data_IF_513677469469
#
_entry.id   IF_513677469469
#
_cell.length_a   1.000
_cell.length_b   1.000
_cell.length_c   1.000
_cell.angle_alpha   90.00
_cell.angle_beta   90.00
_cell.angle_gamma   90.00
#
_symmetry.space_group_name_H-M   'P 1'
#
loop_
_entity.id
_entity.type
_entity.pdbx_description
1 polymer ?
#
# COMPACT_ATOMS: atom_id res chain seq x y z
N UNK A 1 -16.31 -2.40 -13.62
CA UNK A 1 -16.57 -0.73 -13.64
C UNK A 1 -14.98 -0.93 -13.03
N UNK A 2 -14.33 -0.13 -13.94
CA UNK A 2 -12.96 0.48 -13.77
C UNK A 2 -12.99 1.00 -12.73
N UNK A 3 -13.10 1.20 -11.74
CA UNK A 3 -13.01 2.24 -10.50
C UNK A 3 -12.00 3.51 -10.83
N UNK A 4 -12.06 4.70 -10.82
CA UNK A 4 -10.66 5.99 -11.26
C UNK A 4 -11.52 6.85 -10.40
N UNK A 5 -12.27 7.23 -9.76
CA UNK A 5 -12.76 8.27 -9.47
C UNK A 5 -11.96 8.92 -8.28
N UNK A 6 -11.22 8.35 -7.73
CA UNK A 6 -10.25 8.80 -6.58
C UNK A 6 -8.90 9.86 -7.43
N UNK A 7 -8.48 8.77 -8.61
CA UNK A 7 -7.31 9.67 -9.41
C UNK A 7 -7.55 10.64 -10.38
N UNK A 8 -8.96 10.12 -10.85
CA UNK A 8 -9.35 11.30 -11.83
C UNK A 8 -9.98 13.06 -10.96
N UNK A 9 -10.51 13.31 -10.10
CA UNK A 9 -11.25 14.39 -9.65
C UNK A 9 -10.95 14.47 -8.37
N UNK A 10 -10.24 13.80 -7.52
CA UNK A 10 -9.59 14.10 -6.55
C UNK A 10 -8.34 14.22 -5.98
N UNK A 11 -7.59 13.22 -6.65
CA UNK A 11 -5.83 13.51 -6.83
C UNK A 11 -5.17 12.97 -7.08
N UNK A 12 -4.69 13.12 -8.05
CA UNK A 12 -3.63 12.15 -9.03
C UNK A 12 -2.70 11.40 -8.77
N UNK A 13 -2.51 10.30 -9.29
CA UNK A 13 -0.96 9.68 -8.57
C UNK A 13 -0.13 9.97 -8.35
N UNK A 14 0.44 10.59 -9.31
CA UNK A 14 1.87 11.22 -9.31
C UNK A 14 2.16 12.00 -8.02
N UNK A 15 0.66 13.15 -7.63
CA UNK A 15 0.97 14.24 -6.55
C UNK A 15 0.61 13.32 -5.37
N UNK A 16 -0.21 12.18 -5.36
CA UNK A 16 -0.84 11.07 -4.40
C UNK A 16 1.19 10.68 -3.97
N UNK A 17 1.68 10.46 -4.74
CA UNK A 17 2.94 9.59 -4.96
C UNK A 17 4.15 10.38 -4.32
N UNK A 18 4.18 11.63 -4.53
CA UNK A 18 5.08 12.42 -3.95
C UNK A 18 4.94 13.26 -2.67
N UNK A 19 3.37 13.44 -2.43
CA UNK A 19 3.30 13.78 -1.50
C UNK A 19 3.19 13.42 -0.32
N UNK A 20 2.91 11.59 -0.31
CA UNK A 20 3.05 10.53 0.57
C UNK A 20 5.03 9.88 0.81
N UNK A 21 5.80 10.39 -0.48
CA UNK A 21 7.08 10.55 -0.31
C UNK A 21 7.69 11.48 0.92
N UNK A 22 6.99 12.36 1.26
CA UNK A 22 7.44 13.15 2.06
C UNK A 22 7.20 12.62 3.77
N UNK A 23 6.06 11.35 4.43
CA UNK A 23 5.90 10.70 5.12
C UNK A 23 6.56 9.87 5.64
N UNK A 24 7.15 8.95 4.17
CA UNK A 24 8.14 7.93 4.25
C UNK A 24 9.61 7.92 3.69
N UNK A 25 9.75 9.47 4.64
CA UNK A 25 11.09 10.14 3.95
C UNK A 25 12.19 9.05 4.37
N UNK A 26 13.38 9.39 3.35
CA UNK A 26 14.79 8.43 3.32
C UNK A 26 15.05 8.52 4.77
N UNK A 27 15.04 9.98 5.26
CA UNK A 27 16.46 10.13 6.09
C UNK A 27 15.46 9.96 7.82
N UNK A 28 14.68 9.53 7.97
CA UNK A 28 14.34 8.49 9.18
C UNK A 28 13.66 7.23 8.78
N UNK A 29 13.82 6.88 7.61
CA UNK A 29 13.93 5.33 7.33
C UNK A 29 13.72 4.46 8.32
N UNK A 30 14.43 4.11 9.42
CA UNK A 30 14.71 3.51 10.71
C UNK A 30 14.14 3.57 11.61
N UNK A 31 13.52 5.17 11.77
CA UNK A 31 12.69 4.99 12.50
C UNK A 31 10.82 4.62 12.57
N UNK A 32 10.46 4.84 10.95
CA UNK A 32 9.44 4.41 11.01
C UNK A 32 9.02 3.04 10.39
N UNK A 33 10.46 2.40 9.81
CA UNK A 33 10.67 1.16 9.55
C UNK A 33 10.44 0.27 11.32
N UNK A 34 10.84 0.53 12.19
CA UNK A 34 10.96 0.15 13.33
C UNK A 34 9.84 0.32 14.19
N UNK A 35 9.25 1.35 13.74
CA UNK A 35 7.73 1.36 14.63
C UNK A 35 6.55 1.10 13.62
N UNK A 36 6.49 0.47 12.22
CA UNK A 36 6.04 -0.56 11.83
C UNK A 36 6.37 -1.86 11.94
N UNK A 37 7.54 -2.44 12.62
CA UNK A 37 8.32 -3.75 12.86
C UNK A 37 8.01 -4.18 11.83
N UNK A 38 8.98 -3.88 10.77
CA UNK A 38 9.27 -4.19 9.40
C UNK A 38 10.45 -4.53 9.29
N UNK A 39 10.50 -5.62 9.08
CA UNK A 39 11.98 -5.93 8.81
C UNK A 39 12.05 -7.62 7.68
N UNK A 40 13.42 -7.48 7.09
CA UNK A 40 14.28 -8.05 5.63
C UNK A 40 13.11 -9.30 5.66
N UNK A 41 12.57 -9.83 4.82
CA UNK A 41 11.82 -10.86 4.31
C UNK A 41 10.41 -11.35 4.56
N UNK A 42 9.87 -10.65 5.38
CA UNK A 42 8.52 -10.37 5.31
C UNK A 42 7.72 -10.15 4.37
N UNK A 43 6.31 -10.62 4.72
CA UNK A 43 5.44 -10.96 3.71
C UNK A 43 4.40 -9.07 4.19
N UNK A 44 4.18 -8.30 3.58
CA UNK A 44 4.13 -7.15 4.17
C UNK A 44 2.69 -6.38 3.42
N UNK A 45 1.55 -6.39 3.85
CA UNK A 45 0.62 -5.57 2.84
C UNK A 45 0.18 -4.37 3.11
N UNK A 46 0.18 -3.37 2.40
CA UNK A 46 -0.39 -2.67 2.52
C UNK A 46 -1.82 -1.96 1.89
N UNK A 47 -2.72 -1.21 2.40
CA UNK A 47 -4.14 -1.24 2.32
C UNK A 47 -4.79 0.01 1.90
N UNK A 48 -5.22 0.28 0.65
CA UNK A 48 -5.16 1.73 -0.18
C UNK A 48 -3.74 2.22 -0.04
N UNK A 49 -3.03 1.43 -1.23
CA UNK A 49 -1.60 1.98 -1.64
C UNK A 49 -1.70 3.03 -2.31
N UNK A 50 -2.75 3.28 -2.71
CA UNK A 50 -2.54 4.84 -4.08
C UNK A 50 -1.29 4.13 -4.72
N UNK A 51 -0.62 5.24 -4.86
CA UNK A 51 0.57 5.23 -6.45
C UNK A 51 2.25 4.09 -5.69
N UNK A 52 1.79 3.38 -4.56
CA UNK A 52 2.59 2.62 -3.98
C UNK A 52 3.86 3.21 -3.45
N UNK A 53 3.90 4.33 -2.78
CA UNK A 53 5.21 4.49 -2.42
C UNK A 53 5.98 4.01 -0.89
N UNK A 54 5.03 3.68 -0.39
CA UNK A 54 5.61 2.95 0.82
C UNK A 54 5.73 1.77 0.34
N UNK A 55 5.01 1.05 -0.42
CA UNK A 55 5.78 -0.44 -0.80
C UNK A 55 6.89 -0.84 -1.81
N UNK A 56 7.21 0.62 -2.77
CA UNK A 56 8.12 0.72 -3.60
C UNK A 56 9.44 0.46 -2.43
N UNK A 57 9.22 1.71 -1.44
CA UNK A 57 10.60 2.09 -0.26
C UNK A 57 10.42 1.05 0.47
N UNK A 58 10.16 0.13 1.24
CA UNK A 58 10.18 -1.22 1.75
C UNK A 58 10.64 -1.84 1.13
N UNK A 59 10.19 -2.43 -0.67
CA UNK A 59 10.89 -3.25 -0.94
C UNK A 59 12.77 -2.95 -1.71
N UNK A 60 12.33 -1.70 -1.90
CA UNK A 60 13.91 -0.72 -2.13
C UNK A 60 15.05 -1.00 -0.72
N UNK A 61 14.83 -0.64 0.44
CA UNK A 61 15.13 -1.06 1.94
C UNK A 61 15.55 -2.41 1.87
N UNK A 62 14.59 -3.15 2.23
CA UNK A 62 14.74 -4.53 2.03
C UNK A 62 13.89 -5.72 1.26
N UNK A 63 14.94 -5.84 0.65
CA UNK A 63 14.86 -6.31 -0.77
C UNK A 63 14.39 -7.74 -1.15
N UNK A 64 14.86 -8.34 0.25
CA UNK A 64 13.96 -10.03 0.64
C UNK A 64 12.73 -9.74 0.80
N UNK A 65 12.21 -8.85 1.23
CA UNK A 65 10.27 -8.62 1.95
C UNK A 65 9.21 -8.87 0.75
N UNK A 66 8.43 -9.51 0.85
CA UNK A 66 7.31 -9.84 -0.25
C UNK A 66 6.16 -8.56 -0.19
N UNK A 67 6.22 -7.85 -0.95
CA UNK A 67 5.28 -6.77 -0.75
C UNK A 67 4.39 -6.00 -1.82
N UNK A 68 3.34 -6.74 -1.09
CA UNK A 68 1.71 -6.41 -1.70
C UNK A 68 1.22 -4.96 -1.36
N UNK A 69 0.84 -4.51 -2.53
CA UNK A 69 -0.24 -2.86 -2.30
C UNK A 69 -1.57 -3.52 -2.63
N UNK A 70 -2.64 -2.82 -1.72
CA UNK A 70 -4.04 -3.19 -2.39
C UNK A 70 -4.68 -2.12 -2.54
N UNK A 71 -5.37 -1.28 -3.57
CA UNK A 71 -5.98 0.04 -3.56
C UNK A 71 -7.66 -0.59 -4.62
N UNK A 72 -8.62 0.52 -4.06
CA UNK A 72 -9.84 -0.16 -4.82
C UNK A 72 -9.67 1.14 -5.93
N UNK A 73 -8.90 2.41 -6.52
CA UNK A 73 -8.89 2.95 -7.28
C UNK A 73 -8.19 2.16 -8.45
N UNK A 74 -8.15 1.61 -9.72
CA UNK A 74 -7.29 0.98 -10.91
C UNK A 74 -6.68 2.26 -11.53
N UNK A 75 -6.45 3.45 -11.59
CA UNK A 75 -5.83 4.68 -12.26
C UNK A 75 -4.84 4.45 -10.95
N UNK A 76 -4.92 4.76 -9.69
CA UNK A 76 -3.76 4.08 -8.73
C UNK A 76 -2.93 2.86 -8.82
N UNK A 77 -3.88 1.53 -8.97
CA UNK A 77 -2.82 0.59 -8.93
C UNK A 77 -2.29 0.49 -10.40
N UNK A 78 -2.51 1.14 -11.52
CA UNK A 78 -1.56 0.98 -13.12
C UNK A 78 -0.73 1.88 -12.82
N UNK A 79 -0.38 2.89 -12.41
CA UNK A 79 0.23 4.51 -12.00
C UNK A 79 1.39 2.90 -11.13
N UNK A 80 1.42 2.94 -9.96
CA UNK A 80 2.02 1.44 -8.79
C UNK A 80 2.93 1.03 -10.02
N UNK A 81 1.86 0.04 -10.46
CA UNK A 81 3.00 -1.12 -11.31
C UNK A 81 3.92 -0.21 -12.41
N UNK A 82 3.50 0.39 -13.13
CA UNK A 82 4.34 1.63 -13.68
C UNK A 82 5.58 1.34 -13.45
N UNK A 83 5.53 2.07 -12.21
CA UNK A 83 6.44 2.97 -11.14
C UNK A 83 7.46 1.74 -10.69
N UNK A 84 6.84 0.75 -10.82
CA UNK A 84 7.27 -0.36 -9.73
C UNK A 84 8.65 -1.33 -10.73
N UNK A 85 7.98 -1.38 -12.16
CA UNK A 85 9.00 -1.03 -13.37
C UNK A 85 10.00 -0.69 -13.43
N UNK A 86 9.58 0.53 -13.95
CA UNK A 86 10.30 1.98 -13.92
C UNK A 86 11.35 1.60 -13.12
N UNK A 87 11.28 1.10 -11.63
CA UNK A 87 12.16 0.96 -10.27
C UNK A 87 12.66 0.06 -10.11
N UNK A 88 12.53 -0.86 -11.22
CA UNK A 88 13.04 -1.98 -10.96
C UNK A 88 12.76 -2.97 -10.08
N UNK A 89 11.66 -2.81 -8.92
CA UNK A 89 11.32 -3.58 -7.55
C UNK A 89 9.71 -4.40 -8.44
N UNK A 90 10.30 -5.70 -7.48
CA UNK A 90 9.11 -6.66 -7.55
C UNK A 90 7.88 -6.33 -6.33
N UNK A 91 7.52 -5.31 -6.44
CA UNK A 91 6.00 -5.47 -5.99
C UNK A 91 4.82 -5.92 -6.80
N UNK A 92 4.25 -6.46 -5.73
CA UNK A 92 2.64 -6.74 -6.25
C UNK A 92 1.48 -5.70 -6.16
N UNK A 93 0.86 -5.57 -7.02
CA UNK A 93 -0.45 -4.62 -6.80
C UNK A 93 -1.65 -4.88 -7.35
N UNK A 94 -2.62 -4.89 -6.33
CA UNK A 94 -3.69 -5.53 -6.62
C UNK A 94 -5.17 -4.51 -6.42
N UNK A 95 -6.15 -4.90 -7.58
CA UNK A 95 -6.94 -3.66 -7.38
C UNK A 95 -8.38 -4.68 -6.44
N UNK A 96 -8.79 -4.15 -5.43
CA UNK A 96 -9.49 -5.15 -4.49
C UNK A 96 -10.21 -3.77 -3.99
N UNK A 97 -10.93 -4.40 -2.83
CA UNK A 97 -12.06 -3.35 -1.75
C UNK A 97 -11.19 -3.76 -0.45
N UNK A 98 -11.06 -3.02 0.38
CA UNK A 98 -10.17 -3.03 1.78
C UNK A 98 -11.55 -3.53 2.64
N UNK A 99 -12.91 -3.55 2.36
CA UNK A 99 -13.75 -3.86 3.18
C UNK A 99 -14.01 -5.51 2.82
N UNK A 100 -13.16 -6.19 1.93
CA UNK A 100 -13.58 -6.86 1.32
C UNK A 100 -12.10 -8.11 1.03
N UNK A 101 -10.98 -8.52 1.49
CA UNK A 101 -9.65 -8.34 1.39
C UNK A 101 -9.78 -9.44 0.47
N UNK A 102 -8.67 -9.75 -0.86
CA UNK A 102 -8.83 -10.79 -1.87
C UNK A 102 -7.30 -11.87 -1.46
N UNK A 103 -7.46 -12.22 -0.14
CA UNK A 103 -6.30 -12.93 0.21
C UNK A 103 -6.83 -13.73 1.31
N UNK A 104 -6.51 -14.96 1.63
CA UNK A 104 -5.99 -15.67 2.57
C UNK A 104 -6.16 -15.29 4.15
N UNK A 105 -6.83 -15.94 5.23
CA UNK A 105 -6.56 -15.13 6.18
C UNK A 105 -5.12 -15.59 6.83
N UNK A 106 -4.31 -14.67 7.70
CA UNK A 106 -2.85 -15.02 7.76
C UNK A 106 -2.16 -15.48 7.07
N UNK A 107 -1.82 -14.60 5.52
CA UNK A 107 -1.40 -14.66 4.61
C UNK A 107 0.20 -13.87 5.11
N UNK A 108 0.08 -12.45 5.92
CA UNK A 108 0.93 -11.26 5.88
C UNK A 108 1.56 -11.01 7.49
N UNK A 109 2.84 -11.30 7.69
CA UNK A 109 3.02 -10.88 8.97
C UNK A 109 2.69 -9.32 9.03
N UNK A 110 2.46 -8.31 8.44
CA UNK A 110 2.11 -7.41 8.70
C UNK A 110 1.68 -6.34 7.78
N UNK A 111 0.54 -6.01 8.24
CA UNK A 111 -0.54 -5.50 7.38
C UNK A 111 -0.39 -3.65 7.82
N UNK A 112 -0.62 -2.78 6.88
CA UNK A 112 -0.64 -1.10 7.06
C UNK A 112 -1.28 -0.87 6.29
N UNK A 113 -2.11 0.13 6.75
CA UNK A 113 -3.12 1.40 6.35
C UNK A 113 -2.82 2.60 6.29
N UNK A 114 -2.52 3.30 5.94
CA UNK A 114 -2.69 5.09 6.31
C UNK A 114 -3.67 5.84 5.10
N UNK A 115 -4.66 6.73 5.69
CA UNK A 115 -5.59 7.30 5.83
C UNK A 115 -7.20 6.53 4.73
N UNK A 116 -7.20 4.92 4.55
CA UNK A 116 -8.26 4.78 3.71
C UNK A 116 -9.48 4.33 4.96
N UNK A 117 -8.84 4.20 5.95
CA UNK A 117 -10.32 4.15 7.37
C UNK A 117 -11.54 4.83 7.12
N UNK A 118 -11.07 6.56 6.77
CA UNK A 118 -12.19 7.51 6.99
C UNK A 118 -13.14 6.95 5.57
N UNK A 119 -12.84 6.32 4.64
CA UNK A 119 -13.30 6.29 3.69
C UNK A 119 -14.46 4.77 3.17
N UNK A 120 -14.46 3.85 4.39
CA UNK A 120 -14.80 2.90 4.59
C UNK A 120 -15.61 2.60 6.20
N UNK A 121 -17.04 1.94 6.02
CA UNK A 121 -17.27 1.42 7.27
C UNK A 121 -16.28 1.50 8.44
N UNK A 122 -16.07 1.41 10.03
CA UNK A 122 -14.78 1.69 10.14
C UNK A 122 -15.50 0.08 10.76
N UNK A 123 -16.45 -0.61 11.37
CA UNK A 123 -16.59 -2.15 11.41
C UNK A 123 -16.06 -2.86 10.44
N UNK A 124 -16.46 -2.69 9.24
CA UNK A 124 -16.21 -3.92 8.20
C UNK A 124 -14.50 -3.55 7.80
N UNK A 125 -13.61 -2.46 7.76
CA UNK A 125 -12.82 -2.35 7.61
C UNK A 125 -11.97 -3.10 8.93
N UNK A 126 -12.14 -2.75 9.79
CA UNK A 126 -11.38 -3.48 11.17
C UNK A 126 -11.39 -4.99 11.02
N UNK A 127 -12.79 -5.56 10.86
CA UNK A 127 -12.89 -7.16 10.62
C UNK A 127 -12.19 -7.76 9.93
N UNK A 128 -12.15 -7.35 8.57
CA UNK A 128 -10.82 -7.61 7.61
C UNK A 128 -9.73 -7.42 7.46
N UNK A 129 -9.08 -6.38 8.25
CA UNK A 129 -8.09 -6.29 7.98
C UNK A 129 -7.05 -6.54 9.68
N UNK A 130 -7.51 -6.71 10.72
CA UNK A 130 -7.32 -6.95 11.75
C UNK A 130 -7.33 -8.31 12.68
N UNK A 131 -8.01 -8.75 11.98
CA UNK A 131 -8.33 -10.32 12.22
C UNK A 131 -9.39 -10.65 13.87
N UNK A 132 -10.29 -9.73 14.28
CA UNK A 132 -11.14 -9.47 15.07
C UNK A 132 -12.72 -9.47 14.71
#
# INVERSE_FOLDING_TARGET
MKNTYWSTYVQESEELYRSRALRFHDGNKDLWLKAFQIENGMKVLEVGCGGGIFCHRIKTYLPDTDVTGLDFDTGHIEYAKTKSLELNLNCKFVNGDATSLPFEDNTFDTCFSHTVINFCEPNDFLKNNTGY
#
